data_IF_956011712316
#
_entry.id   IF_956011712316
#
_cell.length_a   1.000
_cell.length_b   1.000
_cell.length_c   1.000
_cell.angle_alpha   90.00
_cell.angle_beta   90.00
_cell.angle_gamma   90.00
#
_symmetry.space_group_name_H-M   'P 1'
#
loop_
_entity.id
_entity.type
_entity.pdbx_description
1 polymer ?
#
# COMPACT_ATOMS: atom_id res chain seq x y z
N UNK A 1 -26.94 51.92 -54.83
CA UNK A 1 -27.31 52.49 -53.12
C UNK A 1 -26.43 50.58 -53.49
N UNK A 2 -25.42 49.93 -52.88
CA UNK A 2 -25.03 48.78 -52.53
C UNK A 2 -25.14 48.45 -50.99
N UNK A 3 -25.78 47.47 -50.65
CA UNK A 3 -25.95 47.21 -49.41
C UNK A 3 -25.09 45.98 -48.99
N UNK A 4 -24.33 46.03 -48.15
CA UNK A 4 -22.82 45.45 -47.70
C UNK A 4 -23.69 44.46 -46.78
N UNK A 5 -23.73 43.61 -46.55
CA UNK A 5 -24.33 42.04 -45.35
C UNK A 5 -23.37 41.96 -45.07
N UNK A 6 -22.58 41.94 -43.71
CA UNK A 6 -21.78 41.58 -42.86
C UNK A 6 -22.23 40.43 -42.37
N UNK A 7 -21.24 39.82 -42.64
CA UNK A 7 -21.64 37.57 -41.95
C UNK A 7 -20.68 37.89 -40.47
N UNK A 8 -21.08 37.82 -39.42
CA UNK A 8 -20.76 37.18 -38.17
C UNK A 8 -20.45 35.68 -38.43
N UNK A 9 -18.99 35.31 -38.35
CA UNK A 9 -18.72 34.72 -38.10
C UNK A 9 -18.42 33.98 -36.59
N UNK A 10 -19.30 33.26 -35.72
CA UNK A 10 -19.04 32.73 -34.56
C UNK A 10 -18.42 31.24 -34.73
N UNK A 11 -17.64 31.72 -34.37
CA UNK A 11 -16.40 30.42 -34.26
C UNK A 11 -16.51 30.22 -32.56
N UNK A 12 -17.74 29.09 -32.39
CA UNK A 12 -17.61 28.37 -31.25
C UNK A 12 -16.40 27.75 -30.99
N UNK A 13 -16.01 27.99 -30.00
CA UNK A 13 -15.06 27.21 -28.67
C UNK A 13 -15.39 26.59 -27.98
N UNK A 14 -15.88 25.32 -28.42
CA UNK A 14 -16.25 24.75 -28.11
C UNK A 14 -15.54 22.89 -28.31
N UNK A 15 -14.27 22.63 -27.33
CA UNK A 15 -14.05 21.64 -27.44
C UNK A 15 -12.76 21.41 -26.59
N UNK A 16 -12.65 21.24 -25.13
CA UNK A 16 -10.79 21.24 -24.56
C UNK A 16 -11.53 20.72 -23.19
N UNK A 17 -12.63 19.99 -22.97
CA UNK A 17 -12.92 19.60 -21.29
C UNK A 17 -12.94 18.11 -21.55
N UNK A 18 -13.67 17.59 -22.81
CA UNK A 18 -13.64 16.21 -23.23
C UNK A 18 -12.60 15.48 -23.47
N UNK A 19 -11.46 16.24 -23.85
CA UNK A 19 -10.62 14.69 -24.11
C UNK A 19 -9.85 14.59 -22.79
N UNK A 20 -9.61 15.40 -22.29
CA UNK A 20 -8.99 15.16 -20.69
C UNK A 20 -9.56 14.06 -19.76
N UNK A 21 -10.95 14.11 -19.75
CA UNK A 21 -11.53 13.14 -19.02
C UNK A 21 -11.46 12.22 -19.62
N UNK A 22 -11.78 11.96 -20.62
CA UNK A 22 -11.67 10.34 -21.63
C UNK A 22 -9.64 9.84 -21.43
N UNK A 23 -8.80 10.70 -21.78
CA UNK A 23 -7.76 10.50 -21.20
C UNK A 23 -7.00 9.47 -19.90
N UNK A 24 -7.36 10.13 -18.69
CA UNK A 24 -7.98 9.81 -17.63
C UNK A 24 -8.60 8.71 -17.03
N UNK A 25 -9.68 8.60 -17.68
CA UNK A 25 -10.16 7.15 -17.78
C UNK A 25 -9.07 6.15 -18.25
N UNK A 26 -9.17 6.20 -19.53
CA UNK A 26 -8.41 5.49 -20.26
C UNK A 26 -7.00 4.54 -20.02
N UNK A 27 -6.23 5.82 -19.12
CA UNK A 27 -5.23 5.87 -18.32
C UNK A 27 -5.71 5.05 -17.06
N UNK A 28 -6.92 5.31 -16.21
CA UNK A 28 -7.34 4.12 -14.95
C UNK A 28 -7.68 3.23 -14.78
N UNK A 29 -8.17 2.85 -16.39
CA UNK A 29 -8.45 1.49 -16.71
C UNK A 29 -7.15 0.60 -17.20
N UNK A 30 -6.80 1.24 -18.07
CA UNK A 30 -5.49 0.93 -18.10
C UNK A 30 -4.62 0.10 -16.80
N UNK A 31 -4.61 1.03 -15.92
CA UNK A 31 -3.75 0.50 -14.35
C UNK A 31 -4.65 -0.72 -13.74
N UNK A 32 -5.78 -0.10 -13.92
CA UNK A 32 -6.88 -1.42 -13.29
C UNK A 32 -6.75 -2.95 -13.75
N UNK A 33 -6.59 -2.79 -15.19
CA UNK A 33 -6.13 -3.93 -16.27
C UNK A 33 -5.10 -4.71 -16.13
N UNK A 34 -3.88 -3.71 -15.96
CA UNK A 34 -2.49 -4.51 -15.44
C UNK A 34 -2.37 -4.80 -14.03
N UNK A 35 -3.63 -4.18 -12.94
CA UNK A 35 -3.36 -5.02 -11.30
C UNK A 35 -4.17 -6.74 -11.62
N UNK A 36 -5.11 -6.35 -12.70
CA UNK A 36 -5.82 -7.72 -12.48
C UNK A 36 -5.42 -8.30 -12.86
N UNK A 37 -4.41 -8.22 -13.49
CA UNK A 37 -3.12 -10.03 -13.81
C UNK A 37 -1.84 -10.02 -13.04
N UNK A 38 -2.18 -8.94 -11.84
CA UNK A 38 -0.85 -9.17 -10.95
C UNK A 38 -1.00 -9.86 -9.62
N UNK A 39 -0.45 -10.38 -9.50
CA UNK A 39 -0.17 -11.30 -7.84
C UNK A 39 0.73 -10.35 -7.28
N UNK A 40 1.13 -11.04 -5.88
CA UNK A 40 1.90 -10.36 -5.20
C UNK A 40 3.29 -10.17 -5.29
N UNK A 41 3.46 -11.31 -5.67
CA UNK A 41 5.54 -11.42 -6.38
C UNK A 41 5.81 -10.63 -7.54
N UNK A 42 4.86 -9.75 -7.93
CA UNK A 42 4.57 -8.66 -9.78
C UNK A 42 5.06 -7.20 -9.13
N UNK A 43 4.70 -7.16 -7.80
CA UNK A 43 4.91 -6.06 -6.90
C UNK A 43 6.54 -5.61 -7.19
N UNK A 44 7.52 -4.18 -7.38
CA UNK A 44 8.27 -3.91 -6.94
C UNK A 44 8.28 -2.63 -6.36
N UNK A 45 8.63 -2.54 -5.39
CA UNK A 45 8.82 -1.10 -4.40
C UNK A 45 10.15 -0.46 -3.67
N UNK A 46 10.46 0.76 -3.26
CA UNK A 46 11.57 1.55 -2.99
C UNK A 46 11.48 0.91 -1.27
N UNK A 47 12.66 0.13 -1.16
CA UNK A 47 12.46 0.22 0.57
C UNK A 47 12.80 1.37 1.33
N UNK A 48 13.14 1.38 2.73
CA UNK A 48 13.44 2.89 3.16
C UNK A 48 14.47 3.83 3.10
N UNK A 49 15.38 3.02 2.61
CA UNK A 49 17.03 3.33 1.85
C UNK A 49 16.58 3.72 0.62
N UNK A 50 15.59 3.87 -0.36
CA UNK A 50 16.01 3.74 -1.72
C UNK A 50 16.07 2.99 -2.82
N UNK A 51 16.16 1.58 -2.17
CA UNK A 51 16.93 0.49 -2.90
C UNK A 51 15.10 0.00 -3.89
N UNK A 52 15.18 -0.65 -4.62
CA UNK A 52 14.69 -1.44 -5.24
C UNK A 52 14.27 -2.73 -4.89
N UNK A 53 13.13 -3.12 -4.73
CA UNK A 53 12.74 -4.51 -3.26
C UNK A 53 12.23 -4.97 -5.05
N UNK A 54 12.10 -6.51 -5.43
CA UNK A 54 11.46 -7.12 -6.25
C UNK A 54 10.65 -8.13 -5.17
N UNK A 55 9.50 -8.28 -5.47
CA UNK A 55 8.59 -8.76 -4.37
C UNK A 55 8.72 -10.20 -4.71
N UNK A 56 9.25 -10.68 -6.29
CA UNK A 56 9.87 -11.98 -6.38
C UNK A 56 10.61 -12.95 -5.39
N UNK A 57 11.45 -12.20 -4.51
CA UNK A 57 12.41 -12.89 -3.72
C UNK A 57 11.42 -13.35 -2.51
N UNK A 58 10.12 -13.14 -2.29
CA UNK A 58 9.10 -13.52 -0.98
C UNK A 58 8.92 -14.94 -1.77
N UNK A 59 8.79 -15.46 -3.09
CA UNK A 59 8.29 -16.58 -3.51
C UNK A 59 8.55 -17.75 -2.06
N UNK A 60 7.70 -18.36 -1.80
CA UNK A 60 7.81 -19.62 -0.59
C UNK A 60 8.04 -19.22 0.38
N UNK A 61 7.12 -18.09 1.05
CA UNK A 61 7.76 -17.53 2.30
C UNK A 61 6.18 -16.90 2.69
N UNK A 62 5.31 -17.14 3.34
CA UNK A 62 4.63 -16.43 4.20
C UNK A 62 5.09 -14.66 4.66
N UNK A 63 3.92 -14.08 4.38
CA UNK A 63 3.78 -12.54 4.06
C UNK A 63 3.20 -11.73 5.30
N UNK A 64 3.81 -10.99 6.31
CA UNK A 64 2.79 -9.42 6.70
C UNK A 64 2.83 -8.47 6.43
N UNK A 65 2.14 -7.82 5.70
CA UNK A 65 1.89 -6.45 5.33
C UNK A 65 1.49 -5.57 6.81
N UNK A 66 2.24 -4.62 6.83
CA UNK A 66 2.00 -4.15 7.89
C UNK A 66 1.81 -2.17 7.68
N UNK A 67 0.58 -2.01 7.94
CA UNK A 67 0.92 0.09 7.62
C UNK A 67 1.11 0.51 9.17
N UNK A 68 2.05 1.20 9.41
CA UNK A 68 2.91 1.58 10.20
C UNK A 68 2.56 3.38 10.84
N UNK A 69 3.02 3.34 11.90
CA UNK A 69 3.31 5.22 11.94
C UNK A 69 4.16 5.02 13.52
N UNK A 70 5.01 6.00 13.59
CA UNK A 70 5.50 6.69 14.74
C UNK A 70 5.04 7.30 16.00
N UNK A 71 4.01 8.45 15.84
CA UNK A 71 3.23 8.52 16.25
C UNK A 71 1.73 8.45 16.92
N UNK A 72 1.18 7.39 16.56
CA UNK A 72 0.03 6.67 17.01
C UNK A 72 0.02 6.03 18.27
N UNK A 73 -1.20 5.41 18.78
CA UNK A 73 -0.89 4.56 19.66
C UNK A 73 -1.12 3.53 19.82
N UNK A 74 -0.88 3.03 18.72
CA UNK A 74 -0.73 1.76 18.27
C UNK A 74 1.14 1.27 18.02
N UNK A 75 1.66 2.60 18.35
CA UNK A 75 3.32 2.11 17.83
C UNK A 75 3.85 1.62 18.99
N UNK A 76 3.57 1.59 19.69
CA UNK A 76 4.55 0.01 21.00
C UNK A 76 4.53 -1.20 20.01
N UNK A 77 3.42 -1.57 19.40
CA UNK A 77 3.72 -3.06 18.16
C UNK A 77 4.58 -3.18 17.29
N UNK A 78 5.61 -2.13 17.21
CA UNK A 78 6.97 -2.72 16.80
C UNK A 78 7.40 -3.46 17.55
N UNK A 79 7.52 -3.63 18.60
CA UNK A 79 8.40 -4.35 19.90
C UNK A 79 7.82 -5.87 19.76
N UNK A 80 6.80 -6.25 19.21
CA UNK A 80 6.01 -7.57 19.08
C UNK A 80 6.01 -8.07 17.68
N UNK A 81 6.04 -6.67 16.36
CA UNK A 81 6.86 -7.34 15.55
C UNK A 81 8.04 -7.24 14.95
N UNK A 82 8.56 -6.96 16.28
CA UNK A 82 10.50 -7.46 15.68
C UNK A 82 10.60 -8.84 16.67
N UNK A 83 9.94 -9.06 17.81
CA UNK A 83 9.89 -10.33 18.19
C UNK A 83 9.17 -11.59 17.20
N UNK A 84 8.01 -10.86 16.65
CA UNK A 84 7.86 -12.21 15.80
C UNK A 84 9.08 -12.10 14.68
N UNK A 85 9.01 -11.03 14.36
CA UNK A 85 10.74 -11.13 12.90
C UNK A 85 11.74 -12.31 13.80
N UNK A 86 12.05 -11.98 14.90
CA UNK A 86 13.47 -13.02 15.45
C UNK A 86 12.96 -14.29 15.66
N UNK A 87 11.66 -14.58 15.98
CA UNK A 87 10.88 -15.86 16.64
C UNK A 87 10.93 -16.71 15.50
N UNK A 88 10.24 -16.28 14.44
CA UNK A 88 9.05 -16.52 12.72
C UNK A 88 10.20 -16.56 11.63
N UNK A 89 11.17 -15.32 11.74
CA UNK A 89 11.77 -14.89 10.47
C UNK A 89 12.44 -15.62 9.41
N UNK A 90 12.29 -17.41 10.09
CA UNK A 90 12.57 -18.00 8.51
C UNK A 90 11.51 -19.03 8.10
N UNK A 91 10.32 -18.86 8.47
CA UNK A 91 9.14 -18.98 7.99
C UNK A 91 8.58 -17.89 7.30
N UNK A 92 8.29 -16.38 8.16
CA UNK A 92 7.78 -15.43 7.80
C UNK A 92 8.26 -13.95 7.48
N UNK A 93 8.20 -13.20 6.30
CA UNK A 93 8.57 -12.22 6.37
C UNK A 93 7.80 -11.11 6.53
N UNK A 94 8.32 -9.94 7.32
CA UNK A 94 7.16 -8.82 7.75
C UNK A 94 7.94 -7.83 6.99
N UNK A 95 7.12 -6.72 6.65
CA UNK A 95 7.01 -5.60 5.60
C UNK A 95 5.79 -4.68 6.16
N UNK A 96 6.63 -3.34 6.37
CA UNK A 96 6.66 -2.98 7.38
C UNK A 96 5.91 -1.29 6.30
N UNK A 97 5.19 -0.96 6.23
CA UNK A 97 5.06 0.69 5.00
C UNK A 97 4.52 1.71 6.19
N UNK A 98 5.65 2.59 6.00
CA UNK A 98 5.15 4.21 6.77
C UNK A 98 3.63 4.61 6.01
N UNK A 99 3.04 4.79 6.64
CA UNK A 99 1.85 5.60 6.24
C UNK A 99 1.24 6.94 6.63
N UNK A 100 1.12 8.19 6.49
CA UNK A 100 0.71 9.76 6.74
C UNK A 100 -0.35 9.72 6.99
N UNK A 101 -1.45 8.72 6.31
CA UNK A 101 -3.11 8.81 6.14
C UNK A 101 -3.96 9.09 7.50
N UNK A 102 -3.53 8.74 8.47
CA UNK A 102 -3.88 8.47 9.55
C UNK A 102 -3.74 9.85 10.60
N UNK A 103 -4.33 10.50 10.83
CA UNK A 103 -3.97 11.87 11.75
C UNK A 103 -2.87 12.25 11.49
N UNK A 104 -2.15 12.08 10.05
CA UNK A 104 -0.79 12.83 10.48
C UNK A 104 0.73 12.31 11.30
N UNK A 105 -0.15 10.99 11.50
CA UNK A 105 0.95 10.55 12.51
C UNK A 105 2.32 9.19 12.16
N UNK A 106 2.23 10.00 11.01
CA UNK A 106 3.98 9.46 10.30
C UNK A 106 4.43 10.84 9.46
N UNK A 107 4.42 12.28 10.09
CA UNK A 107 5.29 12.97 9.75
C UNK A 107 6.74 13.30 8.88
N UNK A 108 7.55 12.11 9.59
CA UNK A 108 8.70 11.94 9.32
C UNK A 108 9.22 11.82 7.62
N UNK A 109 10.52 12.05 7.33
CA UNK A 109 11.34 11.35 6.13
C UNK A 109 11.50 9.83 6.19
N UNK A 110 12.12 9.16 5.72
CA UNK A 110 12.28 8.29 5.40
C UNK A 110 13.59 7.62 6.37
N UNK A 111 14.40 8.80 6.48
CA UNK A 111 15.36 8.68 7.47
C UNK A 111 15.33 8.75 8.57
N UNK A 112 14.02 9.58 8.68
CA UNK A 112 13.64 10.00 10.70
C UNK A 112 13.37 8.90 11.03
N UNK A 113 11.88 8.18 10.32
CA UNK A 113 11.15 7.02 10.66
C UNK A 113 12.36 5.95 10.45
N UNK A 114 13.58 5.31 9.67
CA UNK A 114 14.47 4.34 9.81
C UNK A 114 15.12 4.97 11.16
N UNK A 115 15.46 5.83 11.26
CA UNK A 115 16.13 6.28 12.73
C UNK A 115 15.42 5.83 14.06
N UNK A 116 13.82 6.12 13.70
CA UNK A 116 12.66 6.16 15.00
C UNK A 116 12.77 4.77 15.46
N UNK A 117 12.34 3.59 14.24
CA UNK A 117 12.13 2.41 14.37
C UNK A 117 13.52 1.70 14.81
N UNK A 118 14.72 2.21 14.06
CA UNK A 118 16.13 1.39 14.83
C UNK A 118 16.28 2.11 16.35
N UNK A 119 15.89 2.93 16.81
CA UNK A 119 16.62 3.46 18.21
C UNK A 119 15.50 2.90 18.98
N UNK A 120 14.55 3.21 18.89
CA UNK A 120 13.32 2.95 20.19
C UNK A 120 12.67 1.45 20.21
N UNK A 121 12.65 1.23 19.04
CA UNK A 121 12.60 -1.05 18.70
C UNK A 121 13.33 -1.51 18.34
N UNK A 122 14.65 -1.39 18.08
CA UNK A 122 15.24 -2.27 17.60
C UNK A 122 15.05 -3.03 15.95
N UNK A 123 14.42 -2.41 15.13
CA UNK A 123 13.05 -3.10 14.02
C UNK A 123 14.56 -3.25 13.03
N UNK A 124 14.70 -4.51 12.70
CA UNK A 124 15.42 -5.40 11.57
C UNK A 124 14.87 -6.22 10.60
N UNK A 125 13.43 -5.61 10.33
CA UNK A 125 12.65 -6.68 9.53
C UNK A 125 11.93 -5.56 8.77
N UNK A 126 12.08 -5.97 7.16
CA UNK A 126 12.39 -4.75 5.62
C UNK A 126 11.23 -4.06 6.35
N UNK A 127 11.64 -2.33 6.22
CA UNK A 127 11.04 -1.09 6.47
C UNK A 127 11.08 -0.27 4.42
N UNK A 128 9.86 -0.25 4.33
CA UNK A 128 9.36 0.48 2.63
C UNK A 128 9.80 1.77 2.71
N UNK A 129 9.44 2.69 1.80
CA UNK A 129 9.25 4.16 1.67
C UNK A 129 7.87 4.38 1.81
N UNK A 130 7.93 5.67 2.55
CA UNK A 130 6.47 5.76 2.81
C UNK A 130 5.15 6.13 1.84
N UNK A 131 4.04 5.87 1.74
CA UNK A 131 3.37 5.54 0.49
C UNK A 131 1.81 5.75 1.38
N UNK A 132 1.51 6.42 0.56
CA UNK A 132 -0.07 6.20 0.91
C UNK A 132 -1.07 4.89 0.85
N UNK A 133 -1.46 4.22 2.12
CA UNK A 133 -2.58 3.15 1.86
C UNK A 133 -4.27 3.16 1.88
N UNK A 134 -4.31 4.71 1.48
CA UNK A 134 -5.78 4.62 1.59
C UNK A 134 -6.30 5.93 0.94
N UNK A 135 -7.58 6.41 0.11
CA UNK A 135 -7.76 7.41 -0.77
C UNK A 135 -6.99 7.12 -2.38
N UNK A 136 -7.59 8.39 -2.96
CA UNK A 136 -7.31 8.54 -4.35
C UNK A 136 -5.46 7.94 -5.04
N UNK A 137 -5.14 8.58 -3.86
CA UNK A 137 -3.52 8.17 -4.08
C UNK A 137 -3.12 7.14 -3.81
N UNK A 138 -3.76 6.23 -3.08
CA UNK A 138 -3.53 4.91 -2.58
C UNK A 138 -2.41 3.87 -3.86
N UNK A 139 -1.42 3.36 -2.99
CA UNK A 139 -0.26 2.96 -3.59
C UNK A 139 -1.11 1.64 -4.29
N UNK A 140 -0.49 1.29 -5.61
CA UNK A 140 -0.78 0.09 -6.18
C UNK A 140 -1.08 -1.18 -5.30
N UNK A 141 -0.41 -1.55 -4.21
CA UNK A 141 0.09 -2.88 -3.24
C UNK A 141 -1.13 -2.81 -2.48
N UNK A 142 -1.61 -1.43 -2.02
CA UNK A 142 -2.80 -1.00 -1.03
C UNK A 142 -3.95 -1.15 -1.97
N UNK A 143 -4.38 -0.76 -3.39
CA UNK A 143 -5.06 -1.30 -3.84
C UNK A 143 -5.19 -2.58 -4.14
N UNK A 144 -4.73 -3.88 -4.59
CA UNK A 144 -4.54 -4.63 -4.54
C UNK A 144 -4.92 -5.51 -3.50
N UNK A 145 -4.50 -4.94 -2.14
CA UNK A 145 -4.84 -5.65 -0.63
C UNK A 145 -5.89 -5.26 -0.72
N UNK A 146 -6.60 -4.23 -0.93
CA UNK A 146 -8.19 -3.97 -0.95
C UNK A 146 -9.25 -3.71 -1.31
N UNK A 147 -8.69 -4.61 -2.92
CA UNK A 147 -9.82 -4.35 -3.68
C UNK A 147 -10.31 -6.66 -4.24
N UNK A 148 -11.42 -6.41 -3.66
CA UNK A 148 -11.56 -8.04 -4.21
C UNK A 148 -11.38 -8.45 -5.43
N UNK A 149 -11.76 -7.77 -6.37
CA UNK A 149 -11.28 -7.60 -7.99
C UNK A 149 -10.42 -8.08 -8.39
N UNK A 150 -9.15 -7.42 -7.30
CA UNK A 150 -7.73 -7.70 -8.23
C UNK A 150 -6.91 -8.99 -7.12
N UNK A 151 -7.21 -9.12 -5.71
CA UNK A 151 -7.08 -10.09 -4.54
C UNK A 151 -8.13 -11.40 -4.28
N UNK A 152 -9.00 -11.72 -5.12
CA UNK A 152 -10.05 -12.73 -4.92
C UNK A 152 -11.14 -12.74 -3.91
N UNK A 153 -10.98 -11.81 -2.86
CA UNK A 153 -11.96 -11.79 -1.61
C UNK A 153 -11.91 -10.74 -0.88
N UNK A 154 -10.60 -9.74 -0.59
CA UNK A 154 -10.50 -9.14 0.20
C UNK A 154 -10.93 -7.44 -0.29
N UNK A 155 -12.01 -6.79 0.50
CA UNK A 155 -12.55 -5.70 0.26
C UNK A 155 -12.20 -4.43 1.31
N UNK A 156 -11.63 -4.84 2.59
CA UNK A 156 -11.25 -4.31 3.85
C UNK A 156 -9.84 -3.50 3.50
N UNK A 157 -10.13 -1.97 3.61
CA UNK A 157 -8.54 -1.48 3.44
C UNK A 157 -8.60 -0.75 4.96
N UNK A 158 -6.99 -0.66 5.09
CA UNK A 158 -6.43 -0.14 6.42
C UNK A 158 -7.75 0.94 7.05
N UNK A 159 -8.27 0.52 7.93
CA UNK A 159 -8.73 1.91 8.79
C UNK A 159 -8.25 2.60 9.73
N UNK A 160 -6.90 2.02 10.18
CA UNK A 160 -5.84 3.14 11.76
C UNK A 160 -4.58 2.64 10.66
N UNK A 161 -3.87 3.07 11.69
CA UNK A 161 -2.43 2.42 11.54
C UNK A 161 -2.19 1.21 12.40
N UNK A 162 -1.49 0.50 11.78
CA UNK A 162 -0.63 -0.92 12.24
C UNK A 162 -2.31 -1.79 11.99
N UNK A 163 -2.70 -1.61 11.00
CA UNK A 163 -3.62 -3.32 10.34
C UNK A 163 -2.48 -3.80 9.74
N UNK A 164 -2.99 -5.10 9.54
CA UNK A 164 -2.26 -6.17 8.87
C UNK A 164 -2.85 -6.92 7.71
N UNK A 165 -2.40 -7.46 6.95
CA UNK A 165 -2.34 -8.37 5.75
C UNK A 165 -1.25 -9.43 5.60
N UNK A 166 -2.03 -10.91 5.97
CA UNK A 166 -1.74 -12.40 5.87
C UNK A 166 -1.46 -13.11 4.51
N UNK A 167 -0.52 -12.84 3.90
CA UNK A 167 -0.29 -13.50 2.93
C UNK A 167 0.59 -14.72 2.83
N UNK A 168 -0.04 -16.05 2.08
CA UNK A 168 0.55 -17.44 2.20
C UNK A 168 1.46 -17.41 1.42
N UNK A 169 2.66 -18.82 1.26
CA UNK A 169 3.43 -18.88 0.35
C UNK A 169 3.34 -18.58 -0.70
N UNK A 170 2.23 -19.11 -1.24
CA UNK A 170 1.91 -18.83 -2.86
C UNK A 170 1.66 -17.51 -3.53
N UNK A 171 1.88 -16.53 -2.29
CA UNK A 171 1.18 -15.05 -2.84
C UNK A 171 -0.35 -14.56 -2.64
N UNK A 172 -1.01 -15.81 -2.08
CA UNK A 172 -2.87 -15.45 -1.92
C UNK A 172 -2.67 -14.56 -0.26
N UNK A 173 -3.60 -13.39 -0.89
CA UNK A 173 -4.12 -12.85 0.46
C UNK A 173 -4.90 -13.65 1.55
N UNK A 174 -4.54 -13.97 2.65
CA UNK A 174 -5.63 -15.07 3.45
C UNK A 174 -6.35 -14.36 4.69
N UNK A 175 -5.92 -13.14 4.90
CA UNK A 175 -6.11 -12.86 6.18
C UNK A 175 -5.75 -11.23 6.08
N UNK A 176 -6.99 -10.27 6.18
CA UNK A 176 -6.74 -9.22 7.64
C UNK A 176 -7.43 -9.02 8.86
N UNK A 177 -6.45 -7.97 9.20
CA UNK A 177 -6.33 -7.89 10.53
C UNK A 177 -6.20 -6.47 11.20
N UNK A 178 -7.52 -6.01 11.76
CA UNK A 178 -7.28 -4.35 12.03
C UNK A 178 -6.31 -4.30 13.49
N UNK A 179 -6.05 -2.88 13.51
CA UNK A 179 -4.87 -2.20 14.24
C UNK A 179 -5.05 -3.10 15.64
N UNK A 180 -6.45 -3.36 16.21
CA UNK A 180 -6.65 -3.93 17.87
C UNK A 180 -6.15 -5.18 17.77
N UNK A 181 -5.73 -5.64 16.88
CA UNK A 181 -4.89 -7.34 16.79
C UNK A 181 -3.96 -7.18 16.73
N UNK A 182 -2.95 -7.69 17.92
CA UNK A 182 -1.96 -8.02 18.35
C UNK A 182 -0.70 -8.44 17.64
N UNK A 183 0.35 -8.47 17.12
CA UNK A 183 1.27 -8.84 16.42
C UNK A 183 1.79 -10.68 16.84
N UNK A 184 1.38 -10.20 18.17
CA UNK A 184 1.81 -11.95 18.76
C UNK A 184 0.62 -12.61 19.15
N UNK A 185 -0.93 -12.40 18.47
CA UNK A 185 -1.90 -12.57 18.96
C UNK A 185 -1.81 -14.22 17.93
N UNK A 186 -2.39 -15.27 18.97
CA UNK A 186 -2.72 -16.68 18.10
C UNK A 186 -3.27 -16.88 17.03
N UNK A 187 -4.05 -15.79 16.40
CA UNK A 187 -4.87 -15.82 15.03
C UNK A 187 -3.38 -15.67 14.06
N UNK A 188 -2.29 -14.73 14.37
CA UNK A 188 -1.57 -14.50 12.92
C UNK A 188 -0.39 -16.05 13.88
N UNK A 189 0.04 -16.19 14.38
CA UNK A 189 0.84 -17.49 15.03
C UNK A 189 0.09 -18.72 14.64
N UNK A 190 -1.17 -18.94 14.55
CA UNK A 190 -1.70 -20.26 13.84
C UNK A 190 -1.67 -19.75 12.42
N UNK A 191 -1.69 -18.91 11.89
CA UNK A 191 -1.38 -18.85 10.20
C UNK A 191 0.04 -19.17 10.07
N UNK A 192 1.23 -18.95 10.76
CA UNK A 192 2.83 -19.13 10.41
C UNK A 192 3.05 -20.47 10.97
N UNK A 193 2.39 -20.91 11.51
CA UNK A 193 2.29 -22.01 11.84
C UNK A 193 1.34 -23.42 10.74
N UNK A 194 0.68 -22.97 9.85
CA UNK A 194 -0.21 -23.72 9.26
C UNK A 194 0.48 -24.27 7.95
#
# INVERSE_FOLDING_TARGET
MKTLLLLFAFISLACNTASQSETSNEEFQNLEDMLMEKSFYDFKMKDIDGNEIDFNQYKGKKVLIVNVASKCGYTPQYAELQELNEKYGDELVILGFPANNFGGQEPGTNEDIKKFCSENYGVTFQMFDKVSVKGADKHPLYRWLSDKDLNGWNDKEPTWNFCKYFIDENGELKKFFPSSVEPMDEEIISLIKA
#
